data_IF_415226600117
#
_entry.id   IF_415226600117
#
_cell.length_a   1.000
_cell.length_b   1.000
_cell.length_c   1.000
_cell.angle_alpha   90.00
_cell.angle_beta   90.00
_cell.angle_gamma   90.00
#
_symmetry.space_group_name_H-M   'P 1'
#
loop_
_entity.id
_entity.type
_entity.pdbx_description
1 polymer ?
#
# COMPACT_ATOMS: atom_id res chain seq x y z
N UNK A 1 4.17 -8.40 52.40
CA UNK A 1 4.88 -8.10 50.66
C UNK A 1 4.30 -7.95 49.96
N UNK A 2 4.82 -6.98 49.03
CA UNK A 2 3.47 -6.07 47.58
C UNK A 2 4.05 -7.55 46.76
N UNK A 3 3.76 -7.56 45.98
CA UNK A 3 3.10 -8.19 44.63
C UNK A 3 3.57 -7.29 43.46
N UNK A 4 4.88 -7.62 42.99
CA UNK A 4 4.97 -7.14 41.27
C UNK A 4 4.38 -7.48 40.47
N UNK A 5 3.46 -6.51 40.01
CA UNK A 5 2.55 -6.82 38.50
C UNK A 5 4.03 -6.41 37.49
N UNK A 6 4.14 -7.33 36.61
CA UNK A 6 5.20 -7.13 35.30
C UNK A 6 4.08 -6.65 34.29
N UNK A 7 4.68 -5.25 33.83
CA UNK A 7 4.21 -4.67 32.93
C UNK A 7 4.11 -5.37 31.74
N UNK A 8 3.20 -5.50 31.16
CA UNK A 8 3.34 -6.00 29.36
C UNK A 8 4.05 -5.02 28.16
N UNK A 9 4.91 -5.35 27.98
CA UNK A 9 5.60 -4.67 26.60
C UNK A 9 4.24 -3.96 25.39
N UNK A 10 4.39 -3.08 25.15
CA UNK A 10 3.69 -2.39 24.20
C UNK A 10 3.85 -3.49 23.14
N UNK A 11 2.53 -3.39 22.10
CA UNK A 11 2.66 -4.28 21.11
C UNK A 11 3.27 -3.10 20.11
N UNK A 12 4.32 -3.67 18.45
CA UNK A 12 4.57 -3.17 17.69
C UNK A 12 3.67 -1.89 16.80
N UNK A 13 3.49 -0.89 17.37
CA UNK A 13 2.60 -0.09 16.56
C UNK A 13 2.96 -0.38 14.85
N UNK A 14 1.67 -0.45 14.31
CA UNK A 14 1.65 -0.40 12.76
C UNK A 14 2.66 0.73 12.13
N UNK A 15 3.43 -0.06 10.77
CA UNK A 15 4.56 1.00 10.31
C UNK A 15 3.67 2.27 9.82
N UNK A 16 3.92 3.71 10.08
CA UNK A 16 3.38 4.64 9.45
C UNK A 16 3.37 5.13 7.99
N UNK A 17 2.24 4.58 7.29
CA UNK A 17 1.88 4.73 6.43
C UNK A 17 2.68 5.61 5.13
N UNK A 18 2.34 6.90 6.22
CA UNK A 18 2.90 8.71 5.90
C UNK A 18 2.02 8.81 5.15
N UNK A 19 2.82 9.73 4.06
CA UNK A 19 1.84 10.60 2.94
C UNK A 19 0.64 10.00 2.42
N UNK A 20 0.65 8.05 2.36
CA UNK A 20 -0.22 7.15 1.49
C UNK A 20 -1.72 7.02 2.33
N UNK A 21 -1.33 7.45 3.80
CA UNK A 21 -2.77 7.59 5.07
C UNK A 21 -3.41 8.53 4.19
N UNK A 22 -3.08 9.74 3.74
CA UNK A 22 -4.05 10.76 3.58
C UNK A 22 -4.51 11.35 1.69
N UNK A 23 -4.21 10.27 0.71
CA UNK A 23 -4.34 9.62 -0.70
C UNK A 23 -3.29 10.82 -1.41
N UNK A 24 -2.19 10.75 -0.96
CA UNK A 24 -0.42 11.08 -1.14
C UNK A 24 -0.29 10.33 -2.12
N UNK A 25 -0.48 9.61 -2.87
CA UNK A 25 0.34 8.34 -3.20
C UNK A 25 1.23 8.75 -4.39
N UNK A 26 2.53 8.37 -4.09
CA UNK A 26 3.22 8.68 -5.47
C UNK A 26 3.37 7.55 -6.38
N UNK A 27 2.36 8.03 -7.60
CA UNK A 27 1.98 6.36 -8.33
C UNK A 27 3.49 6.54 -9.94
N UNK A 28 3.67 5.12 -9.78
CA UNK A 28 4.41 5.10 -11.11
C UNK A 28 3.48 4.05 -11.62
N UNK A 29 3.96 3.86 -13.45
CA UNK A 29 3.36 3.35 -14.22
C UNK A 29 4.29 2.13 -14.10
N UNK A 30 3.80 1.12 -14.26
CA UNK A 30 3.95 0.15 -13.95
C UNK A 30 3.87 -0.78 -15.59
N UNK A 31 5.18 -0.75 -16.06
CA UNK A 31 5.03 -1.13 -17.48
C UNK A 31 4.89 -2.33 -18.06
N UNK A 32 5.21 -3.35 -17.09
CA UNK A 32 4.59 -5.25 -17.31
C UNK A 32 3.54 -5.86 -17.78
N UNK A 33 2.41 -4.56 -16.78
CA UNK A 33 0.93 -4.88 -17.40
C UNK A 33 0.10 -4.07 -17.95
N UNK A 34 0.56 -3.35 -19.04
CA UNK A 34 -0.25 -2.69 -19.95
C UNK A 34 -0.93 -3.41 -20.63
N UNK A 35 -1.31 -4.72 -20.33
CA UNK A 35 -2.57 -5.22 -21.37
C UNK A 35 -3.44 -6.14 -20.54
N UNK A 36 -4.73 -6.03 -20.67
CA UNK A 36 -5.46 -6.50 -19.79
C UNK A 36 -6.48 -7.63 -20.91
N UNK A 37 -5.95 -9.16 -20.64
CA UNK A 37 -6.19 -10.10 -21.48
C UNK A 37 -7.33 -10.14 -21.69
N UNK A 38 -8.35 -10.47 -20.55
CA UNK A 38 -9.78 -10.57 -20.24
C UNK A 38 -10.79 -9.40 -20.73
N UNK A 39 -9.80 -8.18 -21.13
CA UNK A 39 -11.02 -7.09 -21.41
C UNK A 39 -10.23 -6.36 -23.17
N UNK A 40 -8.77 -7.05 -23.34
CA UNK A 40 -8.87 -7.04 -25.25
C UNK A 40 -8.29 -5.93 -25.29
N UNK A 41 -7.88 -4.91 -24.11
CA UNK A 41 -7.25 -3.26 -24.25
C UNK A 41 -6.36 -3.48 -23.55
N UNK A 42 -5.89 -2.23 -23.94
CA UNK A 42 -4.37 -1.58 -22.89
C UNK A 42 -4.31 -0.72 -21.79
N UNK A 43 -4.05 -1.30 -20.80
CA UNK A 43 -5.03 -0.17 -19.80
C UNK A 43 -3.01 -0.28 -18.98
N UNK A 44 -3.07 1.06 -18.12
CA UNK A 44 -2.51 1.62 -18.03
C UNK A 44 -2.09 1.43 -16.48
N UNK A 45 -1.55 0.48 -15.36
CA UNK A 45 -1.64 -0.06 -14.09
C UNK A 45 -0.55 1.23 -13.54
N UNK A 46 -1.06 2.05 -12.67
CA UNK A 46 -0.17 2.70 -11.74
C UNK A 46 -0.03 2.20 -10.25
N UNK A 47 1.02 1.86 -9.73
CA UNK A 47 1.34 1.13 -9.17
C UNK A 47 2.09 2.27 -7.59
N UNK A 48 1.56 2.48 -6.67
CA UNK A 48 2.36 3.58 -5.67
C UNK A 48 3.41 2.74 -5.44
N UNK A 49 4.80 3.51 -5.23
CA UNK A 49 5.83 3.25 -4.61
C UNK A 49 5.83 2.80 -3.26
N UNK A 50 5.57 3.69 -2.71
CA UNK A 50 5.62 3.73 -0.90
C UNK A 50 4.79 2.73 -0.38
N UNK A 51 3.03 2.50 -0.67
CA UNK A 51 2.36 1.45 -0.11
C UNK A 51 1.70 0.37 -0.79
N UNK A 52 2.16 0.43 -1.81
CA UNK A 52 1.85 -0.77 -3.17
C UNK A 52 0.82 -0.96 -3.68
N UNK A 53 -0.14 0.28 -3.08
CA UNK A 53 -1.45 0.14 -4.10
C UNK A 53 -1.42 0.39 -5.17
N UNK A 54 -2.12 -0.26 -6.18
CA UNK A 54 -2.55 -0.41 -7.22
C UNK A 54 -3.83 0.63 -8.20
N UNK A 55 -3.59 1.20 -9.01
CA UNK A 55 -4.87 1.96 -9.49
C UNK A 55 -4.95 1.48 -11.12
N UNK A 56 -5.62 0.53 -11.64
CA UNK A 56 -6.16 0.57 -13.10
C UNK A 56 -6.79 1.55 -13.68
N UNK A 57 -6.54 2.00 -14.52
CA UNK A 57 -6.81 3.35 -15.68
C UNK A 57 -7.43 2.58 -16.76
N UNK A 58 -8.06 2.16 -17.07
CA UNK A 58 -8.59 1.82 -18.76
C UNK A 58 -8.73 2.97 -19.54
N UNK A 59 -8.70 2.97 -21.45
CA UNK A 59 -9.13 4.04 -21.91
C UNK A 59 -10.12 3.20 -22.45
#
# INVERSE_FOLDING_TARGET
>A
MGDILLFKKPQKKTPRKGMCQHDFHKWVVCKEKQFDVKQGKLVTVYRCDRCGKEKVKAH
#
